data_IF_152706584500
#
_entry.id   IF_152706584500
#
_cell.length_a   1.000
_cell.length_b   1.000
_cell.length_c   1.000
_cell.angle_alpha   90.00
_cell.angle_beta   90.00
_cell.angle_gamma   90.00
#
_symmetry.space_group_name_H-M   'P 1'
#
loop_
_entity.id
_entity.type
_entity.pdbx_description
1 polymer ?
#
# COMPACT_ATOMS: atom_id res chain seq x y z
N UNK A 1 9.50 -16.73 9.30
CA UNK A 1 10.17 -15.93 10.48
C UNK A 1 10.61 -14.63 10.70
N UNK A 2 10.68 -14.02 9.32
CA UNK A 2 11.17 -12.63 9.12
C UNK A 2 9.98 -11.45 8.43
N UNK A 3 8.95 -12.07 8.95
CA UNK A 3 7.80 -11.06 9.26
C UNK A 3 7.58 -10.16 10.45
N UNK A 4 6.89 -9.00 10.76
CA UNK A 4 6.59 -8.61 11.87
C UNK A 4 5.56 -9.80 12.92
N UNK A 5 6.69 -10.28 13.87
CA UNK A 5 5.70 -10.74 15.00
C UNK A 5 4.39 -10.50 15.41
N UNK A 6 3.50 -11.64 15.63
CA UNK A 6 2.14 -11.42 16.19
C UNK A 6 1.91 -10.45 17.06
N UNK A 7 0.78 -9.76 17.06
CA UNK A 7 0.39 -8.22 17.89
C UNK A 7 0.07 -8.89 19.71
N UNK A 8 -0.13 -10.33 19.24
CA UNK A 8 -0.73 -10.48 20.70
C UNK A 8 0.88 -10.98 21.92
N UNK A 9 0.23 -11.73 23.01
CA UNK A 9 1.37 -11.69 23.72
C UNK A 9 2.05 -12.77 23.43
N UNK A 10 3.46 -13.01 23.30
CA UNK A 10 4.02 -14.19 23.19
C UNK A 10 4.35 -14.40 21.76
N UNK A 11 5.63 -15.08 21.04
CA UNK A 11 6.02 -15.06 20.20
C UNK A 11 6.16 -16.59 19.52
N UNK A 12 4.66 -17.26 19.33
CA UNK A 12 4.49 -18.52 19.29
C UNK A 12 4.95 -19.28 18.46
N UNK A 13 4.95 -18.76 16.98
CA UNK A 13 5.90 -19.43 15.33
C UNK A 13 7.09 -19.71 16.68
N UNK A 14 8.11 -18.39 16.58
CA UNK A 14 9.55 -18.76 17.07
C UNK A 14 9.43 -19.99 18.16
N UNK A 15 8.47 -20.12 19.07
CA UNK A 15 8.41 -21.23 19.88
C UNK A 15 8.70 -22.42 19.81
N UNK A 16 7.97 -22.56 19.00
CA UNK A 16 7.53 -23.49 17.76
C UNK A 16 8.78 -24.02 17.41
N UNK A 17 9.09 -23.09 17.07
CA UNK A 17 10.58 -23.58 15.91
C UNK A 17 11.34 -23.84 16.99
N UNK A 18 11.28 -22.91 18.01
CA UNK A 18 12.60 -23.30 19.19
C UNK A 18 12.13 -24.38 20.07
N UNK A 19 10.85 -24.96 19.90
CA UNK A 19 10.82 -25.81 20.54
C UNK A 19 11.20 -27.51 19.92
N UNK A 20 11.65 -27.69 19.14
CA UNK A 20 12.18 -28.71 18.04
C UNK A 20 11.23 -29.84 18.38
N UNK A 21 9.83 -29.60 18.61
CA UNK A 21 9.05 -31.21 18.64
C UNK A 21 8.75 -31.37 17.48
N UNK A 22 8.11 -29.89 16.47
CA UNK A 22 8.02 -30.54 15.06
C UNK A 22 8.86 -30.71 13.74
N UNK A 23 8.74 -31.23 12.74
CA UNK A 23 9.47 -30.99 11.84
C UNK A 23 9.56 -29.83 11.29
N UNK A 24 10.46 -28.51 11.11
CA UNK A 24 10.34 -27.26 10.24
C UNK A 24 10.89 -27.46 9.14
N UNK A 25 10.44 -26.83 8.11
CA UNK A 25 10.71 -26.75 6.58
C UNK A 25 11.33 -25.25 6.47
N UNK A 26 12.36 -24.58 6.63
CA UNK A 26 12.71 -23.20 6.48
C UNK A 26 12.89 -23.26 4.40
N UNK A 27 11.97 -21.83 4.00
CA UNK A 27 12.50 -21.71 2.50
C UNK A 27 13.07 -20.55 2.83
N UNK A 28 14.56 -20.50 2.06
CA UNK A 28 15.98 -19.73 1.81
C UNK A 28 15.67 -19.16 0.93
N UNK A 29 15.20 -19.30 -0.31
CA UNK A 29 15.53 -19.05 -1.45
C UNK A 29 14.42 -17.96 -1.94
N UNK A 30 14.89 -16.37 -2.20
CA UNK A 30 13.57 -15.71 -2.70
C UNK A 30 13.45 -15.67 -4.68
N UNK A 31 12.30 -16.24 -4.55
CA UNK A 31 12.11 -16.24 -6.24
C UNK A 31 11.50 -14.75 -6.69
N UNK A 32 10.95 -14.66 -5.47
CA UNK A 32 10.09 -13.01 -6.13
C UNK A 32 10.88 -12.26 -6.68
N UNK A 33 12.08 -11.70 -6.83
CA UNK A 33 13.49 -10.74 -7.39
C UNK A 33 14.66 -11.77 -7.95
N UNK A 34 14.89 -10.80 -8.63
CA UNK A 34 16.55 -11.77 -9.25
C UNK A 34 17.43 -11.80 -7.87
N UNK A 35 18.54 -12.76 -7.95
CA UNK A 35 19.44 -12.79 -7.09
C UNK A 35 20.68 -11.37 -6.75
N UNK A 36 20.39 -10.57 -7.90
CA UNK A 36 21.21 -9.18 -8.31
C UNK A 36 19.83 -8.00 -7.54
N UNK A 37 18.42 -8.24 -7.05
CA UNK A 37 18.07 -6.92 -6.90
C UNK A 37 18.53 -6.32 -5.43
N UNK A 38 18.59 -5.26 -5.29
CA UNK A 38 19.49 -4.44 -4.36
C UNK A 38 18.08 -4.55 -3.36
N UNK A 39 16.80 -4.35 -3.63
CA UNK A 39 15.64 -4.75 -2.42
C UNK A 39 16.13 -5.82 -1.94
N UNK A 40 15.88 -6.81 -2.44
CA UNK A 40 16.54 -8.24 -1.89
C UNK A 40 17.64 -8.21 -1.32
N UNK A 41 18.91 -8.03 -1.41
CA UNK A 41 19.77 -7.41 -0.50
C UNK A 41 19.86 -6.89 0.40
N UNK A 42 19.18 -5.74 0.42
CA UNK A 42 18.93 -4.62 1.50
C UNK A 42 18.08 -5.72 2.52
N UNK A 43 16.89 -6.22 1.91
CA UNK A 43 15.79 -6.60 2.45
C UNK A 43 16.79 -7.92 3.86
N UNK A 44 17.77 -8.25 3.16
CA UNK A 44 18.56 -9.61 3.83
C UNK A 44 19.56 -8.67 5.21
N UNK A 45 20.24 -7.74 4.53
CA UNK A 45 20.80 -6.91 5.34
C UNK A 45 20.18 -6.28 6.76
N UNK A 46 19.04 -5.64 6.44
CA UNK A 46 18.45 -5.40 7.44
C UNK A 46 18.17 -6.66 8.30
N UNK A 47 17.45 -7.59 7.79
CA UNK A 47 16.73 -8.63 8.66
C UNK A 47 18.07 -9.22 9.57
N UNK A 48 19.24 -9.25 9.05
CA UNK A 48 20.81 -9.58 9.86
C UNK A 48 21.24 -8.62 10.83
N UNK A 49 20.38 -7.66 10.94
CA UNK A 49 20.72 -6.26 11.79
C UNK A 49 22.10 -5.44 11.02
N UNK A 50 22.00 -5.45 9.81
CA UNK A 50 23.00 -4.69 8.94
C UNK A 50 22.59 -3.74 8.42
N UNK A 51 23.18 -2.58 8.40
CA UNK A 51 23.12 -1.48 7.62
C UNK A 51 22.40 -1.76 6.28
N UNK A 52 21.60 -1.38 5.49
CA UNK A 52 21.37 -1.65 3.65
C UNK A 52 22.35 -0.45 3.34
N UNK A 53 22.45 -0.98 1.91
CA UNK A 53 23.58 -0.32 1.25
C UNK A 53 22.27 0.81 0.33
N UNK A 54 22.45 1.98 0.91
CA UNK A 54 21.99 3.84 0.53
C UNK A 54 22.39 3.96 -0.48
N UNK A 55 24.02 4.01 -1.39
CA UNK A 55 24.80 4.34 -1.66
C UNK A 55 24.85 3.60 -3.45
N UNK A 56 24.47 2.93 -3.24
CA UNK A 56 24.25 2.01 -4.34
C UNK A 56 23.56 2.54 -5.56
N UNK A 57 24.02 2.60 -6.57
CA UNK A 57 23.11 2.92 -8.01
C UNK A 57 22.84 1.43 -8.58
N UNK A 58 21.33 0.93 -8.43
CA UNK A 58 20.68 -0.10 -8.97
C UNK A 58 19.32 0.67 -9.85
N UNK A 59 18.26 -0.08 -10.64
CA UNK A 59 17.54 -0.46 -11.44
C UNK A 59 16.45 0.10 -10.57
N UNK A 60 16.33 -0.72 -8.98
CA UNK A 60 15.49 -1.06 -8.51
C UNK A 60 14.94 -0.92 -7.05
N UNK A 61 16.78 0.44 -6.45
CA UNK A 61 16.22 0.29 -5.59
C UNK A 61 16.76 1.96 -5.17
N UNK A 62 16.50 2.97 -4.93
CA UNK A 62 16.43 4.16 -4.73
C UNK A 62 16.45 4.83 -3.18
N UNK A 63 17.08 5.91 -2.99
CA UNK A 63 17.10 6.11 -1.99
C UNK A 63 17.06 7.79 -1.94
N UNK A 64 16.74 8.65 -0.83
CA UNK A 64 16.74 9.92 -0.97
C UNK A 64 16.82 10.28 0.38
N UNK A 65 17.96 11.60 1.51
CA UNK A 65 18.32 12.08 2.27
C UNK A 65 17.43 13.05 2.82
N UNK A 66 16.20 13.28 2.40
CA UNK A 66 15.40 13.93 2.20
C UNK A 66 14.76 13.89 4.07
N UNK A 67 14.71 14.88 4.81
CA UNK A 67 14.93 15.07 6.58
C UNK A 67 13.93 15.79 6.92
N UNK A 68 13.68 16.52 6.41
CA UNK A 68 12.83 17.90 6.79
C UNK A 68 11.22 17.10 6.26
N UNK A 69 10.20 16.86 7.52
CA UNK A 69 8.91 15.99 7.21
C UNK A 69 7.77 17.21 6.07
N UNK A 70 7.96 18.23 5.79
CA UNK A 70 7.53 18.55 4.99
C UNK A 70 7.88 18.36 3.68
N UNK A 71 9.70 18.54 2.98
CA UNK A 71 10.49 18.26 2.24
C UNK A 71 9.55 16.67 1.81
N UNK A 72 9.77 16.06 2.75
CA UNK A 72 9.60 14.68 2.70
C UNK A 72 8.19 14.58 2.01
N UNK A 73 7.21 15.00 2.83
CA UNK A 73 5.75 14.81 2.18
C UNK A 73 5.81 15.68 0.28
N UNK A 74 5.96 16.12 0.38
CA UNK A 74 6.04 16.90 -0.84
C UNK A 74 7.06 16.08 -2.07
N UNK A 75 8.35 15.42 -1.64
CA UNK A 75 8.63 14.46 -2.03
C UNK A 75 8.03 13.21 -2.75
N UNK A 76 7.40 13.17 -1.87
CA UNK A 76 6.91 11.55 -1.78
C UNK A 76 5.56 12.31 -2.99
N UNK A 77 4.90 12.75 -2.83
CA UNK A 77 3.51 13.78 -3.53
C UNK A 77 4.43 13.63 -5.42
N UNK A 78 5.43 14.27 -5.41
CA UNK A 78 6.23 14.99 -6.69
C UNK A 78 6.62 12.88 -7.33
N UNK A 79 7.21 12.29 -6.51
CA UNK A 79 7.60 10.87 -6.92
C UNK A 79 5.84 10.40 -7.78
N UNK A 80 5.34 10.20 -6.59
CA UNK A 80 4.24 9.14 -7.45
C UNK A 80 3.09 10.24 -8.58
N UNK A 81 3.43 11.06 -8.49
CA UNK A 81 2.59 12.18 -9.87
C UNK A 81 3.71 12.26 -10.81
N UNK A 82 4.69 12.76 -10.45
CA UNK A 82 5.36 13.30 -12.17
C UNK A 82 6.20 12.36 -11.97
N UNK A 83 7.79 12.19 -10.75
CA UNK A 83 8.79 11.85 -11.18
C UNK A 83 9.09 10.32 -11.62
N UNK A 84 8.20 9.17 -11.00
CA UNK A 84 7.86 7.49 -11.14
C UNK A 84 7.55 7.41 -12.32
N UNK A 85 6.57 8.22 -12.83
CA UNK A 85 6.05 7.49 -13.96
C UNK A 85 6.70 8.25 -15.48
N UNK A 86 7.13 9.64 -15.21
CA UNK A 86 8.16 9.69 -15.93
C UNK A 86 9.66 9.25 -16.31
N UNK A 87 10.04 8.35 -15.22
CA UNK A 87 11.43 7.73 -15.22
C UNK A 87 10.86 6.38 -15.69
N UNK A 88 9.81 5.30 -15.39
CA UNK A 88 9.37 4.40 -15.69
C UNK A 88 8.09 4.49 -16.97
N UNK A 89 8.22 4.58 -18.22
CA UNK A 89 7.13 4.47 -18.76
C UNK A 89 6.26 3.46 -19.00
N UNK A 90 6.17 2.66 -18.14
CA UNK A 90 5.34 1.19 -18.22
C UNK A 90 4.75 1.56 -17.00
N UNK A 91 4.78 2.48 -15.87
CA UNK A 91 4.34 2.51 -14.78
C UNK A 91 3.31 3.82 -14.39
N UNK A 92 2.22 3.94 -14.03
CA UNK A 92 1.11 4.96 -13.58
C UNK A 92 0.74 5.15 -12.39
N UNK A 93 0.67 5.92 -11.94
CA UNK A 93 0.38 6.48 -10.24
C UNK A 93 -0.92 5.52 -9.28
N UNK A 94 -1.16 4.51 -10.22
CA UNK A 94 -1.86 3.30 -9.66
C UNK A 94 -1.25 2.17 -9.59
N UNK A 95 0.22 2.27 -10.11
CA UNK A 95 1.05 1.38 -9.62
C UNK A 95 2.01 1.38 -8.24
N UNK A 96 1.69 2.88 -7.77
CA UNK A 96 2.44 2.88 -7.19
C UNK A 96 1.89 2.52 -5.54
N UNK A 97 2.65 1.98 -4.97
CA UNK A 97 2.32 2.28 -3.13
C UNK A 97 3.04 3.21 -2.27
N UNK A 98 2.43 3.55 -1.46
CA UNK A 98 3.15 4.37 -0.34
C UNK A 98 2.93 3.77 0.82
N UNK A 99 3.89 3.59 1.75
CA UNK A 99 3.78 3.06 3.10
C UNK A 99 4.49 4.10 3.78
N UNK A 100 3.94 4.65 5.05
CA UNK A 100 4.78 5.28 5.70
C UNK A 100 4.38 4.41 7.26
N UNK A 101 5.52 4.73 8.03
CA UNK A 101 5.67 4.13 9.03
C UNK A 101 4.43 4.83 10.57
N UNK A 102 4.05 6.12 10.21
CA UNK A 102 3.15 6.88 11.27
C UNK A 102 2.26 7.21 10.27
N UNK A 103 0.71 6.80 11.59
CA UNK A 103 -0.11 7.37 10.97
C UNK A 103 -0.55 9.26 10.72
N UNK A 104 -0.46 9.95 11.73
CA UNK A 104 -0.79 11.20 12.08
C UNK A 104 0.71 11.66 11.81
N UNK A 105 0.58 13.44 11.95
CA UNK A 105 1.61 14.01 11.24
C UNK A 105 1.88 14.56 9.71
N UNK A 106 2.96 15.20 9.49
CA UNK A 106 3.21 15.83 8.38
C UNK A 106 3.44 15.12 7.23
N UNK A 107 4.48 14.22 7.27
CA UNK A 107 4.64 12.64 6.54
C UNK A 107 3.66 11.69 7.06
N UNK A 108 2.69 11.65 7.47
CA UNK A 108 1.67 10.42 8.23
C UNK A 108 1.24 10.41 6.89
N UNK A 109 0.45 8.75 7.04
CA UNK A 109 -0.68 8.23 6.41
C UNK A 109 -1.68 9.30 6.08
N UNK A 110 -2.19 10.19 7.00
CA UNK A 110 -3.39 10.62 6.86
C UNK A 110 -3.00 11.82 6.00
N UNK A 111 -2.29 12.71 6.40
CA UNK A 111 -1.87 13.63 5.48
C UNK A 111 -1.34 13.61 4.05
N UNK A 112 -0.76 12.47 3.76
CA UNK A 112 0.03 12.36 2.67
C UNK A 112 -1.52 11.69 1.77
N UNK A 113 -2.10 10.79 2.17
CA UNK A 113 -4.02 10.59 1.68
C UNK A 113 -4.04 11.85 0.94
N UNK A 114 -4.31 13.17 1.48
CA UNK A 114 -5.19 14.36 1.59
C UNK A 114 -4.04 14.77 0.05
N UNK A 115 -3.24 15.00 0.34
CA UNK A 115 -2.02 15.81 -0.59
C UNK A 115 -2.10 14.82 -1.88
N UNK A 116 -2.01 13.55 -1.67
CA UNK A 116 -2.18 12.46 -3.03
C UNK A 116 -3.57 12.98 -3.44
N UNK A 117 -4.13 12.80 -2.85
CA UNK A 117 -5.90 13.07 -3.44
C UNK A 117 -5.80 14.49 -4.37
N UNK A 118 -5.45 15.33 -3.61
CA UNK A 118 -5.52 16.68 -4.56
C UNK A 118 -4.71 16.68 -5.49
N UNK A 119 -3.80 16.23 -5.14
CA UNK A 119 -2.35 16.04 -6.73
C UNK A 119 -2.88 15.64 -7.44
N UNK A 120 -3.94 14.07 -7.61
CA UNK A 120 -4.16 13.01 -8.69
C UNK A 120 -5.28 12.85 -8.64
N UNK A 121 -6.37 13.29 -7.81
CA UNK A 121 -8.09 13.57 -7.98
C UNK A 121 -8.51 14.80 -7.60
N UNK A 122 -7.72 16.20 -7.84
CA UNK A 122 -8.31 16.93 -6.87
C UNK A 122 -10.22 17.61 -7.19
N UNK A 123 -10.19 18.74 -6.40
CA UNK A 123 -11.84 18.50 -6.19
C UNK A 123 -12.19 19.59 -7.69
N UNK A 124 -13.12 19.14 -8.16
CA UNK A 124 -14.56 19.59 -9.81
C UNK A 124 -15.45 19.55 -8.95
N UNK A 125 -16.41 20.52 -9.34
CA UNK A 125 -17.51 21.20 -9.52
C UNK A 125 -18.61 19.81 -9.84
N UNK A 126 -17.92 19.03 -11.21
CA UNK A 126 -18.42 17.79 -11.45
C UNK A 126 -18.13 16.57 -11.00
N UNK A 127 -17.07 16.56 -9.79
CA UNK A 127 -17.05 15.11 -9.04
C UNK A 127 -17.76 15.24 -7.76
N UNK A 128 -18.76 14.37 -7.69
CA UNK A 128 -19.51 13.79 -6.45
C UNK A 128 -18.39 13.73 -5.12
N UNK A 129 -18.46 14.49 -4.16
CA UNK A 129 -17.36 14.10 -2.77
C UNK A 129 -18.42 13.52 -1.63
N UNK A 130 -17.69 13.37 -0.45
CA UNK A 130 -18.67 13.23 0.97
C UNK A 130 -17.54 13.56 1.76
N UNK A 131 -17.57 13.17 2.76
CA UNK A 131 -16.95 13.31 4.17
C UNK A 131 -17.72 12.23 4.83
N UNK A 132 -16.68 11.62 5.04
CA UNK A 132 -17.01 10.07 6.11
C UNK A 132 -16.01 9.93 7.27
N UNK A 133 -16.15 10.23 8.17
CA UNK A 133 -15.34 9.58 9.33
C UNK A 133 -13.98 10.85 9.42
N UNK A 134 -14.04 12.05 9.44
CA UNK A 134 -13.00 13.15 9.07
C UNK A 134 -11.95 13.15 7.92
N UNK A 135 -12.72 11.77 6.65
CA UNK A 135 -12.26 11.55 5.35
C UNK A 135 -13.34 12.03 4.31
N UNK A 136 -12.35 12.54 3.21
CA UNK A 136 -13.28 13.34 2.30
C UNK A 136 -12.77 12.47 1.08
N UNK A 137 -13.98 11.55 0.74
CA UNK A 137 -14.29 10.88 -0.58
C UNK A 137 -14.74 11.34 -1.96
N UNK A 138 -13.81 10.71 -3.26
CA UNK A 138 -14.45 11.83 -4.17
C UNK A 138 -14.59 10.62 -5.20
N UNK A 139 -15.48 10.75 -6.28
CA UNK A 139 -15.37 9.99 -7.26
C UNK A 139 -14.18 9.75 -7.87
N UNK A 140 -13.69 8.54 -8.45
CA UNK A 140 -12.41 8.47 -9.11
C UNK A 140 -11.13 8.83 -7.90
N UNK A 141 -11.08 8.20 -6.93
CA UNK A 141 -10.49 8.03 -5.43
C UNK A 141 -10.46 6.40 -5.66
N UNK A 142 -8.71 6.32 -5.61
CA UNK A 142 -8.40 4.70 -5.31
C UNK A 142 -8.20 4.43 -3.62
N UNK A 143 -9.16 3.72 -3.59
CA UNK A 143 -9.58 2.87 -2.20
C UNK A 143 -8.82 1.76 -1.51
N UNK A 144 -8.58 1.15 -0.50
CA UNK A 144 -8.17 0.17 0.10
C UNK A 144 -9.25 -0.26 1.46
N UNK A 145 -9.43 -1.45 1.05
CA UNK A 145 -10.73 -1.89 2.54
C UNK A 145 -9.35 -1.90 3.59
N UNK A 146 -9.87 -1.67 4.47
CA UNK A 146 -8.99 -1.82 5.39
C UNK A 146 -9.04 -2.90 6.78
N UNK A 147 -10.71 -3.65 6.65
CA UNK A 147 -11.04 -4.38 7.57
C UNK A 147 -12.29 -5.13 6.65
N UNK A 148 -12.28 -6.84 7.40
CA UNK A 148 -12.67 -7.90 6.28
C UNK A 148 -14.25 -7.04 6.32
N UNK A 149 -14.90 -7.50 5.21
CA UNK A 149 -16.56 -7.75 5.42
C UNK A 149 -16.96 -8.48 4.62
N UNK A 150 -17.39 -9.77 5.64
CA UNK A 150 -17.46 -11.14 4.51
C UNK A 150 -19.28 -11.12 4.28
N UNK A 151 -19.40 -10.24 4.24
CA UNK A 151 -21.20 -10.13 4.24
C UNK A 151 -21.64 -8.92 3.08
N UNK A 152 -20.56 -8.03 2.82
CA UNK A 152 -20.10 -7.05 1.56
C UNK A 152 -20.58 -7.87 0.27
N UNK A 153 -21.81 -7.65 -0.63
CA UNK A 153 -22.16 -8.61 -1.85
C UNK A 153 -21.31 -7.67 -2.80
N UNK A 154 -20.99 -8.18 -4.47
CA UNK A 154 -20.60 -7.61 -5.14
C UNK A 154 -20.70 -8.52 -6.38
N UNK A 155 -20.66 -7.57 -7.41
CA UNK A 155 -20.80 -8.26 -8.89
C UNK A 155 -19.90 -7.99 -10.02
N UNK A 156 -19.30 -8.70 -10.68
CA UNK A 156 -18.27 -8.71 -11.11
C UNK A 156 -18.88 -8.84 -13.21
N UNK A 157 -19.04 -8.19 -13.65
CA UNK A 157 -19.30 -8.22 -14.76
C UNK A 157 -18.32 -8.41 -16.16
N UNK A 158 -17.85 -9.94 -16.28
CA UNK A 158 -17.04 -9.77 -17.85
C UNK A 158 -17.11 -9.34 -19.03
N UNK A 159 -16.33 -9.15 -20.06
CA UNK A 159 -15.89 -8.42 -21.38
C UNK A 159 -17.35 -9.28 -22.14
N UNK A 160 -17.54 -9.74 -21.58
CA UNK A 160 -19.10 -10.67 -22.71
C UNK A 160 -20.75 -10.12 -21.87
N UNK A 161 -20.50 -9.50 -20.63
CA UNK A 161 -22.20 -9.07 -20.03
C UNK A 161 -21.86 -10.25 -19.00
N UNK A 162 -21.88 -11.44 -18.82
CA UNK A 162 -22.48 -12.41 -18.25
C UNK A 162 -21.45 -11.72 -16.60
N UNK A 163 -22.85 -11.73 -15.66
CA UNK A 163 -21.97 -11.15 -14.27
C UNK A 163 -21.96 -12.01 -13.25
N UNK A 164 -20.67 -12.33 -12.29
CA UNK A 164 -20.83 -13.14 -11.82
C UNK A 164 -20.89 -12.37 -10.07
N UNK A 165 -21.36 -13.21 -9.43
CA UNK A 165 -21.72 -12.80 -7.81
C UNK A 165 -20.78 -13.36 -6.38
N UNK A 166 -20.82 -12.57 -5.75
CA UNK A 166 -20.15 -12.86 -4.74
C UNK A 166 -20.07 -12.01 -3.65
N UNK A 167 -19.47 -12.62 -2.20
CA UNK A 167 -19.62 -11.74 -1.11
C UNK A 167 -18.21 -11.75 -0.52
N UNK A 168 -18.55 -10.82 0.23
CA UNK A 168 -16.71 -11.32 1.00
C UNK A 168 -15.86 -9.72 0.35
N UNK A 169 -15.35 -8.42 1.15
CA UNK A 169 -14.23 -7.54 0.75
C UNK A 169 -13.55 -7.61 1.83
N UNK A 170 -12.02 -7.63 1.35
CA UNK A 170 -11.02 -8.22 2.63
C UNK A 170 -10.58 -7.13 2.86
N UNK A 171 -9.47 -7.14 3.93
CA UNK A 171 -8.17 -5.78 4.24
C UNK A 171 -7.46 -6.22 3.00
N UNK A 172 -7.00 -5.11 2.14
CA UNK A 172 -6.09 -5.37 1.21
C UNK A 172 -6.38 -5.18 -0.37
N UNK A 173 -8.01 -5.44 0.09
CA UNK A 173 -8.13 -4.86 -1.45
C UNK A 173 -8.45 -3.79 -1.93
N UNK A 174 -8.28 -3.77 -3.03
CA UNK A 174 -7.96 -2.26 -4.04
C UNK A 174 -9.28 -2.32 -5.14
N UNK A 175 -9.89 -1.17 -4.58
CA UNK A 175 -10.68 -0.76 -5.98
C UNK A 175 -10.79 1.04 -6.28
N UNK A 176 -11.66 1.87 -6.73
CA UNK A 176 -11.73 2.80 -6.88
C UNK A 176 -13.07 3.62 -6.59
N UNK A 177 -13.49 4.63 -6.53
CA UNK A 177 -14.70 5.04 -5.99
C UNK A 177 -15.24 5.51 -7.46
N UNK A 178 -16.48 4.57 -7.91
CA UNK A 178 -17.19 4.60 -8.78
C UNK A 178 -18.15 5.88 -8.92
N UNK A 179 -19.14 5.61 -7.91
CA UNK A 179 -19.92 6.83 -7.31
C UNK A 179 -20.56 7.17 -5.92
N UNK A 180 -20.92 7.95 -5.61
CA UNK A 180 -21.41 8.34 -4.21
C UNK A 180 -22.58 8.86 -4.04
N UNK A 181 -23.40 8.49 -3.43
CA UNK A 181 -24.68 8.27 -3.04
C UNK A 181 -24.65 9.37 -1.72
N UNK A 182 -24.86 10.44 -1.95
CA UNK A 182 -25.02 11.61 -0.38
C UNK A 182 -26.00 11.19 0.34
N UNK A 183 -27.39 10.75 0.00
CA UNK A 183 -28.71 10.85 0.39
C UNK A 183 -29.01 9.95 1.59
N UNK A 184 -27.55 8.51 1.68
CA UNK A 184 -27.90 7.21 2.07
C UNK A 184 -26.16 7.36 2.66
N UNK A 185 -25.16 8.55 2.64
CA UNK A 185 -24.21 8.13 3.33
C UNK A 185 -23.17 7.28 2.70
N UNK A 186 -23.86 6.55 1.20
CA UNK A 186 -22.72 5.39 0.94
C UNK A 186 -21.60 6.20 -0.24
N UNK A 187 -20.62 5.10 -0.57
CA UNK A 187 -19.66 5.08 -1.50
C UNK A 187 -19.44 3.67 -2.24
N UNK A 188 -19.19 4.18 -3.32
CA UNK A 188 -19.18 2.82 -4.51
C UNK A 188 -17.96 2.93 -5.15
#
# INVERSE_FOLDING_TARGET
KDQLPSVGAGNVLADIIASDVFKVVELTQIYRQSEDSMIAQNAHRINNSEMPDLKVKSSDFFYSSTHEPQAVANEIVSLISERMPKYFKDITSDDIQVIAPMKAGVAGVDNLNVLIQEKLNPKSPEKKQIELHKRIFRVGDRVMQIVNNYDREWEKYTSFGHATYGSGVFNGDMGYVDDIYTEINEVY
#
